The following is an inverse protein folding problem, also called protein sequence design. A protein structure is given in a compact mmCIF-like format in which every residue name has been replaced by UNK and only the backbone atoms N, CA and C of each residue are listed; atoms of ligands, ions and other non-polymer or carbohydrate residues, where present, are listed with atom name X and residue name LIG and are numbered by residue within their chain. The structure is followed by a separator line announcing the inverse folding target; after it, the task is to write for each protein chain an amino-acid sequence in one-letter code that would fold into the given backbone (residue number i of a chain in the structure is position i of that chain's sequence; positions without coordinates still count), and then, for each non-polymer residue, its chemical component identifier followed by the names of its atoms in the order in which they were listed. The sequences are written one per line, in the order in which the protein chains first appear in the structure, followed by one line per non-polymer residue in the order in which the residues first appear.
data_IF_751541157552
#
_entry.id   IF_751541157552
#
_cell.length_a   1.000
_cell.length_b   1.000
_cell.length_c   1.000
_cell.angle_alpha   90.00
_cell.angle_beta   90.00
_cell.angle_gamma   90.00
#
_symmetry.space_group_name_H-M   'P 1'
#
loop_
_entity.id
_entity.type
_entity.pdbx_description
1 polymer ?
#
# COMPACT_ATOMS: atom_id res chain seq x y z
N UNK A 1 -1.60 -11.26 -31.95
CA UNK A 1 -0.88 -11.27 -32.71
C UNK A 1 0.53 -11.35 -32.21
N UNK A 2 1.11 -12.60 -32.11
CA UNK A 2 2.50 -12.36 -30.89
C UNK A 2 4.05 -11.82 -31.97
N UNK A 3 4.88 -10.89 -31.53
CA UNK A 3 6.10 -10.75 -32.85
C UNK A 3 7.08 -11.98 -31.93
N UNK A 4 6.70 -12.96 -32.13
CA UNK A 4 7.96 -14.28 -31.91
C UNK A 4 7.97 -14.79 -33.11
N UNK A 5 9.06 -14.08 -33.81
CA UNK A 5 9.63 -14.42 -34.79
C UNK A 5 11.02 -14.80 -34.38
N UNK A 6 11.20 -16.17 -34.03
CA UNK A 6 12.15 -17.17 -34.16
C UNK A 6 13.33 -16.58 -35.06
N UNK A 7 14.08 -15.36 -34.35
CA UNK A 7 15.52 -15.27 -34.83
C UNK A 7 16.35 -16.27 -34.53
N UNK A 8 16.83 -17.08 -35.31
CA UNK A 8 17.83 -18.39 -34.67
C UNK A 8 19.10 -17.29 -34.69
N UNK A 9 19.39 -16.93 -33.55
CA UNK A 9 20.43 -16.42 -33.14
C UNK A 9 21.79 -18.15 -32.80
N UNK A 10 22.42 -17.32 -34.06
CA UNK A 10 23.90 -18.08 -34.25
C UNK A 10 24.54 -18.30 -33.23
N UNK A 11 24.44 -19.10 -32.35
CA UNK A 11 25.49 -19.16 -30.86
C UNK A 11 27.01 -19.79 -31.42
N UNK A 12 27.93 -18.47 -31.62
CA UNK A 12 29.09 -18.29 -31.23
C UNK A 12 29.03 -18.79 -30.00
N UNK A 13 29.58 -19.65 -29.60
CA UNK A 13 30.45 -19.90 -28.83
C UNK A 13 32.17 -18.93 -28.59
N UNK A 14 31.58 -17.59 -28.00
CA UNK A 14 32.30 -16.85 -27.49
C UNK A 14 33.30 -17.36 -26.70
N UNK A 15 34.56 -17.05 -27.15
CA UNK A 15 35.52 -17.76 -25.87
C UNK A 15 36.06 -16.03 -25.49
N UNK A 16 35.07 -15.04 -24.73
CA UNK A 16 35.62 -14.03 -24.23
C UNK A 16 34.94 -14.36 -22.76
N UNK A 17 35.74 -14.73 -21.79
CA UNK A 17 35.91 -14.88 -20.32
C UNK A 17 36.09 -13.56 -19.64
N UNK A 18 37.04 -12.59 -20.22
CA UNK A 18 37.64 -11.87 -19.42
C UNK A 18 37.04 -10.24 -19.22
N UNK A 19 37.00 -9.90 -18.02
CA UNK A 19 35.65 -8.26 -18.10
C UNK A 19 36.58 -7.12 -19.23
N UNK A 20 37.56 -7.71 -19.25
CA UNK A 20 38.87 -6.44 -20.20
C UNK A 20 38.51 -6.61 -21.50
N UNK A 21 37.62 -7.37 -22.41
CA UNK A 21 37.47 -7.65 -23.80
C UNK A 21 36.01 -7.25 -24.31
N UNK A 22 35.54 -7.09 -22.91
CA UNK A 22 34.67 -6.19 -23.55
C UNK A 22 34.26 -4.84 -24.32
N UNK A 23 34.09 -4.25 -25.16
CA UNK A 23 34.12 -3.16 -25.83
C UNK A 23 34.60 -1.97 -25.24
N UNK A 24 35.46 -0.99 -24.87
CA UNK A 24 35.73 0.00 -24.21
C UNK A 24 34.60 0.82 -23.63
N UNK A 25 33.78 1.57 -25.09
CA UNK A 25 32.91 2.49 -25.16
C UNK A 25 31.36 1.58 -24.02
N UNK A 26 31.07 0.22 -24.27
CA UNK A 26 30.24 -0.14 -24.23
C UNK A 26 30.44 -0.38 -22.52
N UNK A 27 31.28 -0.69 -22.09
CA UNK A 27 32.09 -0.89 -21.12
C UNK A 27 31.90 0.69 -19.95
N UNK A 28 32.62 1.68 -20.57
CA UNK A 28 32.25 3.25 -19.82
C UNK A 28 31.08 3.40 -19.90
N UNK A 29 30.18 3.08 -20.78
CA UNK A 29 28.76 3.26 -20.68
C UNK A 29 27.94 2.63 -19.47
N UNK A 30 28.42 0.99 -19.49
CA UNK A 30 27.74 0.32 -18.03
C UNK A 30 27.83 1.11 -17.17
N UNK A 31 29.77 1.48 -17.00
CA UNK A 31 30.02 2.14 -15.51
C UNK A 31 29.37 3.36 -15.08
N UNK A 32 29.36 3.94 -15.93
CA UNK A 32 28.93 5.46 -15.48
C UNK A 32 27.28 5.87 -15.78
N UNK A 33 26.06 4.25 -15.47
CA UNK A 33 24.82 4.24 -15.42
C UNK A 33 24.70 4.04 -13.48
N UNK A 34 23.89 5.10 -13.09
CA UNK A 34 24.34 4.93 -11.41
C UNK A 34 23.03 3.57 -11.21
N UNK A 35 21.95 3.42 -11.96
CA UNK A 35 20.93 2.17 -11.23
C UNK A 35 21.83 1.06 -12.18
N UNK A 36 23.07 0.90 -12.57
CA UNK A 36 24.03 -0.59 -12.70
C UNK A 36 24.58 -0.30 -11.35
N UNK A 37 24.83 0.82 -10.85
CA UNK A 37 25.64 0.47 -9.59
C UNK A 37 25.14 -0.22 -7.93
N UNK A 38 26.18 -1.23 -7.66
CA UNK A 38 25.70 -1.35 -5.90
C UNK A 38 26.20 -0.79 -4.87
N UNK A 39 25.69 0.49 -4.43
CA UNK A 39 25.78 1.70 -3.27
C UNK A 39 26.94 2.08 -3.93
N UNK A 40 27.10 2.62 -5.34
CA UNK A 40 27.67 3.75 -5.70
C UNK A 40 28.73 2.89 -6.44
N UNK A 41 29.31 1.52 -6.15
CA UNK A 41 29.88 1.19 -6.72
C UNK A 41 29.61 0.28 -8.68
N UNK A 42 30.54 0.69 -9.52
CA UNK A 42 30.50 0.29 -10.95
C UNK A 42 30.65 -1.14 -10.85
N UNK A 43 30.09 -1.47 -12.08
CA UNK A 43 30.66 -2.73 -12.88
C UNK A 43 31.97 -2.95 -13.56
N UNK A 44 33.22 -3.38 -12.76
CA UNK A 44 34.55 -3.38 -12.94
C UNK A 44 35.08 -4.78 -13.60
N UNK A 45 34.22 -6.01 -13.04
CA UNK A 45 34.58 -7.27 -13.41
C UNK A 45 33.70 -8.32 -13.84
N UNK A 46 33.49 -9.17 -14.00
CA UNK A 46 32.96 -10.81 -14.51
C UNK A 46 31.67 -10.61 -13.23
N UNK A 47 32.71 -10.67 -12.28
CA UNK A 47 31.64 -11.13 -10.60
C UNK A 47 30.56 -10.05 -10.68
N UNK A 48 30.66 -8.86 -10.60
CA UNK A 48 29.99 -7.49 -10.80
C UNK A 48 28.88 -7.37 -11.89
N UNK A 49 29.33 -8.25 -13.16
CA UNK A 49 28.51 -8.02 -14.15
C UNK A 49 27.27 -9.03 -14.02
N UNK A 50 28.01 -10.26 -13.16
CA UNK A 50 26.87 -11.68 -13.18
C UNK A 50 25.57 -11.13 -11.95
N UNK A 51 26.25 -10.65 -11.08
CA UNK A 51 25.70 -9.99 -10.39
C UNK A 51 23.72 -8.82 -10.84
N UNK A 52 24.95 -7.61 -11.44
CA UNK A 52 24.13 -6.77 -12.28
C UNK A 52 23.30 -7.59 -13.04
N UNK A 53 23.06 -8.48 -13.84
CA UNK A 53 22.73 -9.04 -14.68
C UNK A 53 21.84 -10.15 -13.62
N UNK A 54 22.19 -11.11 -13.13
CA UNK A 54 21.00 -11.64 -11.46
C UNK A 54 19.76 -10.84 -10.92
N UNK A 55 20.38 -9.45 -10.55
CA UNK A 55 19.37 -8.45 -10.50
C UNK A 55 18.50 -7.80 -11.12
N UNK A 56 18.78 -7.68 -12.26
CA UNK A 56 18.11 -7.52 -13.62
C UNK A 56 16.76 -8.12 -14.06
N UNK A 57 17.62 -9.81 -14.29
CA UNK A 57 16.47 -10.79 -14.96
C UNK A 57 15.81 -11.51 -13.54
N UNK A 58 15.77 -10.55 -12.25
CA UNK A 58 14.97 -11.54 -11.03
C UNK A 58 15.31 -13.01 -10.93
N UNK A 59 16.74 -13.14 -11.47
CA UNK A 59 17.06 -14.87 -11.21
C UNK A 59 16.51 -15.52 -12.28
N UNK A 60 15.84 -15.48 -13.54
CA UNK A 60 15.69 -16.45 -14.46
C UNK A 60 16.62 -17.45 -14.42
N UNK A 61 17.90 -17.04 -14.96
CA UNK A 61 18.87 -17.62 -15.31
C UNK A 61 19.87 -18.20 -14.13
N UNK A 62 20.34 -19.38 -14.01
CA UNK A 62 21.03 -19.40 -12.77
C UNK A 62 22.80 -20.12 -13.30
N UNK A 63 22.74 -20.67 -14.45
CA UNK A 63 24.03 -20.93 -14.99
C UNK A 63 24.66 -19.45 -15.64
N UNK A 64 24.87 -18.64 -14.91
CA UNK A 64 25.38 -17.41 -15.93
C UNK A 64 27.46 -17.81 -16.40
N UNK A 65 27.66 -18.42 -15.70
CA UNK A 65 29.09 -19.17 -16.61
C UNK A 65 29.08 -19.57 -17.78
N UNK A 66 27.58 -20.29 -18.21
CA UNK A 66 27.76 -20.40 -19.84
C UNK A 66 27.47 -19.70 -20.66
N UNK A 67 27.84 -18.26 -20.04
CA UNK A 67 27.74 -16.98 -21.22
C UNK A 67 28.69 -16.01 -21.49
N UNK A 68 29.34 -15.33 -22.23
CA UNK A 68 30.17 -14.80 -22.52
C UNK A 68 30.12 -13.46 -21.67
N UNK A 69 31.39 -12.79 -21.63
CA UNK A 69 31.43 -11.21 -20.73
C UNK A 69 30.47 -10.32 -21.49
N UNK A 70 30.75 -10.31 -23.69
CA UNK A 70 30.40 -9.70 -24.15
C UNK A 70 28.92 -9.38 -24.08
N UNK A 71 28.36 -11.15 -23.82
CA UNK A 71 26.85 -11.26 -24.13
C UNK A 71 25.88 -11.23 -23.20
N UNK A 72 26.45 -11.05 -21.41
CA UNK A 72 25.87 -10.49 -20.27
C UNK A 72 25.83 -8.86 -20.51
N UNK A 73 27.07 -8.61 -20.93
CA UNK A 73 27.06 -7.10 -20.88
C UNK A 73 26.03 -6.04 -22.06
N UNK A 74 26.06 -6.89 -22.99
CA UNK A 74 24.49 -6.30 -23.65
C UNK A 74 23.62 -6.71 -23.03
N UNK A 75 23.02 -7.70 -22.55
CA UNK A 75 22.02 -7.78 -22.32
C UNK A 75 21.48 -7.40 -21.01
N UNK A 76 22.44 -6.69 -20.08
CA UNK A 76 22.46 -6.02 -19.05
C UNK A 76 21.75 -4.75 -19.60
N UNK A 77 22.53 -3.96 -20.61
CA UNK A 77 22.57 -2.76 -21.26
C UNK A 77 20.32 -2.91 -21.81
N UNK A 78 20.27 -4.13 -22.71
CA UNK A 78 19.28 -4.17 -22.83
C UNK A 78 17.94 -4.01 -21.95
N UNK A 79 17.90 -5.13 -20.78
CA UNK A 79 17.56 -4.72 -19.81
C UNK A 79 17.17 -3.40 -18.89
N UNK A 80 18.59 -2.82 -18.83
CA UNK A 80 18.17 -1.57 -17.86
C UNK A 80 17.45 -0.05 -19.26
N UNK A 81 17.79 -0.70 -20.64
CA UNK A 81 16.74 -0.01 -21.07
C UNK A 81 15.49 -0.17 -20.65
N UNK A 82 14.89 -1.45 -20.81
CA UNK A 82 13.68 -1.47 -21.19
C UNK A 82 13.06 -1.34 -19.50
N UNK A 83 14.11 -1.68 -18.31
CA UNK A 83 13.49 -0.54 -16.75
C UNK A 83 13.09 0.44 -16.92
N UNK A 84 14.05 1.05 -17.67
CA UNK A 84 13.75 2.99 -17.82
C UNK A 84 12.48 2.90 -18.28
N UNK A 85 12.41 2.69 -19.53
CA UNK A 85 11.22 2.12 -20.61
C UNK A 85 9.78 2.01 -19.70
N UNK A 86 9.93 1.04 -19.54
CA UNK A 86 8.68 0.70 -18.79
C UNK A 86 8.28 1.55 -16.90
N UNK A 87 9.25 2.34 -16.32
CA UNK A 87 9.24 3.50 -15.59
C UNK A 87 8.22 4.38 -16.20
N UNK A 88 9.10 4.59 -17.28
CA UNK A 88 8.15 6.04 -17.77
C UNK A 88 6.63 5.64 -18.48
N UNK A 89 6.86 4.32 -18.79
CA UNK A 89 5.45 4.27 -19.74
C UNK A 89 4.39 3.57 -18.50
N UNK A 90 4.85 2.75 -17.51
CA UNK A 90 3.98 2.29 -16.22
C UNK A 90 3.67 3.71 -14.92
N UNK A 91 3.95 4.67 -15.39
CA UNK A 91 3.60 5.94 -15.07
C UNK A 91 2.87 5.78 -14.20
N UNK A 92 3.54 5.61 -12.86
CA UNK A 92 2.34 5.36 -11.85
C UNK A 92 0.89 6.03 -11.90
N UNK A 93 0.20 5.15 -12.66
CA UNK A 93 -1.22 6.23 -12.33
C UNK A 93 -2.11 5.90 -11.79
N UNK A 94 -1.52 6.56 -10.39
CA UNK A 94 -2.08 6.60 -9.36
C UNK A 94 -1.47 7.81 -8.72
N UNK A 95 -1.68 9.21 -9.39
CA UNK A 95 -1.87 10.55 -8.39
C UNK A 95 -0.61 11.07 -7.41
N UNK A 96 0.14 10.02 -6.80
CA UNK A 96 0.63 10.74 -5.87
C UNK A 96 2.20 10.13 -5.41
N UNK A 97 2.50 9.69 -6.42
CA UNK A 97 4.12 9.78 -6.67
C UNK A 97 4.84 10.89 -7.54
N UNK A 98 5.97 11.30 -6.95
CA UNK A 98 6.87 12.70 -7.35
C UNK A 98 8.46 11.57 -7.78
N UNK A 99 8.66 12.24 -9.10
CA UNK A 99 9.85 11.61 -8.78
C UNK A 99 11.16 12.67 -8.81
N UNK A 100 12.18 12.10 -8.37
CA UNK A 100 13.45 12.26 -7.26
C UNK A 100 13.78 13.49 -8.26
N UNK A 101 14.60 14.27 -7.74
CA UNK A 101 15.63 15.69 -7.99
C UNK A 101 16.42 14.91 -8.72
N UNK A 102 16.92 15.03 -10.32
CA UNK A 102 18.41 15.18 -10.78
C UNK A 102 19.76 14.26 -10.17
N UNK A 103 19.71 13.57 -10.49
CA UNK A 103 20.99 13.01 -9.56
C UNK A 103 21.06 12.64 -8.19
N UNK A 104 19.58 12.44 -8.12
CA UNK A 104 19.45 11.61 -6.22
C UNK A 104 19.32 10.18 -7.04
N UNK A 105 19.86 9.51 -6.25
CA UNK A 105 20.41 8.06 -6.51
C UNK A 105 20.22 7.51 -4.64
N UNK A 106 19.09 6.46 -4.75
CA UNK A 106 18.79 5.66 -3.24
C UNK A 106 19.62 4.65 -3.27
N UNK A 107 20.32 4.17 -2.72
CA UNK A 107 21.08 2.93 -2.46
C UNK A 107 20.13 1.80 -1.61
N UNK A 108 20.06 0.70 -2.45
CA UNK A 108 18.97 -0.60 -2.11
C UNK A 108 19.75 -1.23 -1.49
N UNK A 109 18.91 -2.39 -0.49
CA UNK A 109 19.19 -3.47 -0.06
C UNK A 109 18.00 -4.49 -0.12
N UNK A 110 17.68 -5.90 -0.63
CA UNK A 110 16.84 -6.60 -0.08
C UNK A 110 15.85 -7.13 1.21
N UNK A 111 14.97 -6.49 1.47
CA UNK A 111 14.13 -6.47 2.85
C UNK A 111 14.50 -8.19 2.99
N UNK A 112 14.07 -8.92 1.91
CA UNK A 112 14.71 -10.60 2.80
C UNK A 112 16.01 -10.95 3.05
N UNK A 113 17.16 -10.59 1.99
CA UNK A 113 18.42 -11.34 2.45
C UNK A 113 19.31 -10.63 3.12
N UNK A 114 18.65 -8.91 3.37
CA UNK A 114 19.53 -8.06 3.36
C UNK A 114 21.21 -7.61 2.80
N UNK A 115 21.55 -8.26 1.61
CA UNK A 115 22.27 -8.22 0.55
C UNK A 115 22.40 -6.64 -0.17
N UNK A 116 22.88 -6.01 -0.65
CA UNK A 116 23.14 -4.97 -1.61
C UNK A 116 22.55 -5.35 -2.95
N UNK A 117 21.68 -4.54 -3.44
CA UNK A 117 21.22 -4.80 -4.91
C UNK A 117 21.67 -3.28 -5.83
N UNK A 118 20.85 -3.48 -6.59
CA UNK A 118 21.42 -2.08 -7.84
C UNK A 118 20.55 -1.04 -7.22
N UNK A 119 21.57 -0.12 -7.09
CA UNK A 119 21.02 1.51 -6.81
C UNK A 119 19.52 2.30 -7.62
N UNK A 120 19.01 2.60 -7.07
CA UNK A 120 17.88 3.26 -7.76
C UNK A 120 18.00 4.48 -8.13
N UNK A 121 18.23 4.51 -9.36
CA UNK A 121 18.71 6.09 -9.93
C UNK A 121 17.59 7.23 -10.42
N UNK A 122 16.54 6.60 -10.32
CA UNK A 122 15.13 7.04 -10.74
C UNK A 122 13.94 6.83 -9.76
N UNK A 123 14.58 7.12 -8.31
CA UNK A 123 13.62 6.91 -7.36
C UNK A 123 12.37 8.07 -7.38
N UNK A 124 10.92 7.52 -6.65
CA UNK A 124 9.95 7.95 -6.47
C UNK A 124 9.70 8.21 -5.70
N UNK A 125 9.00 9.39 -4.83
CA UNK A 125 8.46 9.61 -3.56
C UNK A 125 7.33 9.92 -3.34
N UNK A 126 7.15 9.89 -2.15
CA UNK A 126 5.30 10.07 -2.18
C UNK A 126 5.23 11.51 -2.30
N UNK A 127 3.76 12.16 -3.12
CA UNK A 127 3.53 13.54 -2.96
C UNK A 127 3.44 14.33 -2.08
N UNK A 128 2.23 13.49 -0.95
CA UNK A 128 1.79 13.96 0.33
C UNK A 128 2.81 13.79 1.52
N UNK A 129 4.18 13.21 1.18
CA UNK A 129 5.09 13.13 2.02
C UNK A 129 6.52 13.09 1.39
N UNK A 130 7.19 13.89 1.13
CA UNK A 130 7.85 14.22 -0.01
C UNK A 130 9.54 13.26 0.34
N UNK A 131 9.48 13.30 1.64
CA UNK A 131 10.61 12.60 2.57
C UNK A 131 10.54 10.71 2.33
N UNK A 132 9.33 10.44 2.11
CA UNK A 132 9.02 8.83 1.84
C UNK A 132 9.09 8.37 0.29
N UNK A 133 10.43 7.51 0.55
CA UNK A 133 10.70 6.54 -1.03
C UNK A 133 9.51 5.32 -0.84
N UNK A 134 9.18 5.36 -2.58
CA UNK A 134 8.34 4.93 -3.15
C UNK A 134 9.25 3.14 -3.74
N UNK A 135 8.93 2.32 -2.63
CA UNK A 135 9.54 1.02 -2.97
C UNK A 135 9.05 -0.02 -4.30
N UNK A 136 9.94 -0.42 -4.97
CA UNK A 136 9.57 -1.09 -6.30
C UNK A 136 9.49 -2.46 -5.40
N UNK A 137 8.28 -3.19 -5.98
CA UNK A 137 8.18 -4.52 -5.39
C UNK A 137 8.79 -5.20 -6.74
N UNK A 138 10.07 -5.65 -6.31
CA UNK A 138 10.35 -7.06 -6.92
C UNK A 138 9.91 -8.67 -6.65
N UNK A 139 9.37 -9.21 -7.41
CA UNK A 139 8.70 -10.42 -7.55
C UNK A 139 10.57 -11.39 -7.91
N UNK A 140 10.99 -12.40 -7.29
CA UNK A 140 11.74 -12.85 -8.02
C UNK A 140 11.26 -14.24 -8.71
N UNK A 141 11.88 -14.85 -9.95
CA UNK A 141 11.17 -15.55 -11.02
C UNK A 141 11.85 -16.80 -10.39
N UNK A 142 12.47 -17.11 -9.52
CA UNK A 142 12.88 -18.36 -9.00
C UNK A 142 11.60 -19.41 -8.77
N UNK A 143 11.57 -20.76 -8.68
CA UNK A 143 10.47 -21.50 -8.33
C UNK A 143 10.60 -21.51 -6.28
N UNK A 144 9.35 -20.77 -5.82
CA UNK A 144 9.01 -20.79 -4.36
C UNK A 144 9.98 -19.43 -4.25
N UNK A 145 10.61 -18.58 -5.20
CA UNK A 145 11.06 -17.38 -4.45
C UNK A 145 10.40 -15.91 -4.67
N UNK A 146 9.62 -15.94 -3.16
CA UNK A 146 9.91 -14.35 -2.71
C UNK A 146 11.40 -13.75 -2.80
N UNK A 147 12.13 -12.85 -3.70
CA UNK A 147 13.01 -12.72 -3.54
C UNK A 147 13.88 -11.56 -4.22
N UNK A 148 14.98 -10.72 -4.30
CA UNK A 148 15.55 -10.12 -5.34
C UNK A 148 16.34 -10.55 -6.08
N UNK A 149 16.01 -12.01 -6.30
CA UNK A 149 17.01 -12.50 -7.90
C UNK A 149 18.32 -13.02 -7.08
N UNK A 150 18.84 -12.68 -6.47
CA UNK A 150 20.43 -13.29 -5.65
C UNK A 150 19.58 -14.95 -5.07
N UNK A 151 20.97 -15.83 -5.55
CA UNK A 151 20.86 -16.92 -5.69
C UNK A 151 20.50 -17.21 -3.83
N UNK A 152 19.74 -18.19 -3.43
CA UNK A 152 19.12 -18.42 -2.30
C UNK A 152 18.25 -17.39 -1.72
N UNK A 153 17.83 -16.15 -1.97
CA UNK A 153 16.83 -15.20 -1.48
C UNK A 153 15.91 -15.90 -1.78
N UNK A 154 15.03 -16.29 -0.60
CA UNK A 154 13.56 -17.12 -0.29
C UNK A 154 12.65 -15.93 0.66
N UNK A 155 12.93 -14.58 0.90
CA UNK A 155 12.50 -14.13 1.57
C UNK A 155 11.43 -12.77 0.68
N UNK A 156 10.40 -11.84 1.59
CA UNK A 156 9.36 -11.05 1.15
C UNK A 156 10.22 -10.06 0.19
N UNK A 157 9.37 -9.87 -0.88
CA UNK A 157 9.18 -9.19 -1.99
C UNK A 157 9.55 -7.60 -1.76
N UNK A 158 11.14 -6.63 -2.48
CA UNK A 158 10.93 -5.65 -1.86
C UNK A 158 12.28 -5.01 -1.33
N UNK A 159 13.03 -3.98 -2.04
CA UNK A 159 13.97 -3.40 -2.03
C UNK A 159 14.05 -2.24 -1.30
N UNK A 160 14.66 -1.88 -0.10
CA UNK A 160 14.46 -1.03 0.81
C UNK A 160 15.94 -0.33 0.88
N UNK A 161 15.69 1.05 0.67
CA UNK A 161 16.88 2.02 1.21
C UNK A 161 18.01 1.23 2.69
N UNK A 162 19.34 1.37 1.89
CA UNK A 162 20.28 0.81 2.99
C UNK A 162 20.59 1.25 4.68
N UNK A 163 19.95 2.55 4.28
CA UNK A 163 20.34 2.90 5.89
C UNK A 163 19.09 4.43 5.81
N UNK A 164 17.84 3.79 6.32
CA UNK A 164 16.70 4.67 6.20
C UNK A 164 16.79 6.27 7.28
N UNK A 165 17.76 6.29 8.34
CA UNK A 165 18.41 7.51 9.36
C UNK A 165 19.62 8.09 8.82
N UNK A 166 20.09 7.74 7.27
CA UNK A 166 20.95 8.70 6.59
C UNK A 166 20.74 8.90 5.43
N UNK A 167 19.42 8.27 4.93
CA UNK A 167 19.20 8.93 3.34
C UNK A 167 17.78 9.51 3.68
N UNK A 168 17.82 9.79 5.06
CA UNK A 168 15.98 10.67 5.42
C UNK A 168 14.69 9.90 4.80
N UNK A 169 15.01 8.84 4.31
CA UNK A 169 13.68 7.99 3.81
C UNK A 169 12.99 6.95 4.58
N UNK A 170 11.48 7.18 4.85
CA UNK A 170 10.60 6.61 5.74
C UNK A 170 10.05 5.53 4.61
N UNK A 171 9.96 4.02 4.73
CA UNK A 171 9.17 3.11 4.28
C UNK A 171 7.69 3.71 4.34
N UNK A 172 6.95 3.22 2.57
CA UNK A 172 5.67 3.25 2.76
C UNK A 172 5.53 2.59 1.12
N UNK A 173 4.99 0.85 1.43
CA UNK A 173 4.42 0.21 0.66
C UNK A 173 3.64 1.42 -0.20
N UNK A 174 3.46 0.87 -1.18
CA UNK A 174 2.06 1.46 -1.94
C UNK A 174 0.40 1.03 -1.76
N UNK A 175 0.64 -0.15 -0.91
CA UNK A 175 -0.66 -0.67 -0.05
C UNK A 175 -0.42 0.23 1.37
N UNK A 176 0.95 0.24 1.69
CA UNK A 176 0.35 0.82 3.25
C UNK A 176 0.12 2.05 2.92
N UNK A 177 0.82 2.72 1.99
CA UNK A 177 0.08 4.38 1.30
C UNK A 177 -1.11 4.40 1.37
N UNK A 178 -1.97 3.57 0.75
CA UNK A 178 -3.65 3.56 0.57
C UNK A 178 -4.06 2.92 2.01
N UNK A 179 -3.66 2.14 2.79
CA UNK A 179 -4.07 2.25 4.40
C UNK A 179 -3.13 3.35 5.15
N UNK A 180 -2.52 4.26 5.11
CA UNK A 180 -2.25 5.01 6.05
C UNK A 180 -2.75 6.38 5.98
N UNK A 181 -3.01 6.76 4.63
CA UNK A 181 -4.33 7.83 4.06
C UNK A 181 -5.99 7.29 4.94
N UNK A 182 -6.34 6.30 4.63
CA UNK A 182 -7.39 5.29 5.34
C UNK A 182 -7.09 5.63 6.70
N UNK A 183 -5.79 5.31 7.34
CA UNK A 183 -5.51 4.94 8.78
C UNK A 183 -5.75 6.87 9.58
N UNK A 184 -5.04 7.97 9.15
CA UNK A 184 -5.07 8.53 9.39
C UNK A 184 -6.60 9.87 9.06
N UNK A 185 -6.96 9.64 8.36
CA UNK A 185 -8.11 10.37 8.28
C UNK A 185 -9.03 9.76 9.24
N UNK A 186 -9.16 10.24 10.01
CA UNK A 186 -9.90 10.28 11.26
C UNK A 186 -11.99 10.29 10.51
N UNK A 187 -11.48 8.89 9.87
CA UNK A 187 -12.70 9.02 8.57
C UNK A 187 -14.22 8.67 9.63
N UNK A 188 -14.07 8.16 11.04
CA UNK A 188 -15.14 7.89 11.88
C UNK A 188 -15.62 9.73 12.67
N UNK A 189 -14.45 10.34 12.57
CA UNK A 189 -15.03 11.63 13.24
C UNK A 189 -16.17 13.15 12.55
N UNK A 190 -16.22 12.72 11.09
CA UNK A 190 -17.14 13.49 10.89
C UNK A 190 -18.60 12.35 10.81
N UNK A 191 -18.93 11.15 11.18
CA UNK A 191 -19.75 10.17 11.38
C UNK A 191 -20.16 9.86 12.98
N UNK A 192 -19.01 10.25 13.84
CA UNK A 192 -19.52 9.91 15.17
C UNK A 192 -19.41 11.04 16.19
N UNK A 193 -20.19 11.35 17.37
CA UNK A 193 -20.47 12.34 18.06
C UNK A 193 -18.78 12.35 18.98
N UNK A 194 -18.53 13.45 19.31
CA UNK A 194 -17.32 14.04 20.03
C UNK A 194 -17.54 15.18 20.92
N UNK A 195 -16.87 15.15 22.28
CA UNK A 195 -17.32 16.73 23.00
C UNK A 195 -18.50 16.51 23.64
N UNK A 196 -18.85 17.60 23.53
CA UNK A 196 -20.62 18.09 23.84
C UNK A 196 -21.38 17.18 23.30
N UNK A 197 -21.16 16.65 21.93
CA UNK A 197 -22.06 15.73 21.12
C UNK A 197 -22.49 14.24 21.61
N UNK A 198 -21.67 14.19 22.81
CA UNK A 198 -21.70 12.68 23.87
C UNK A 198 -22.58 12.90 24.61
N UNK A 199 -23.52 14.42 25.31
CA UNK A 199 -24.47 14.64 26.40
C UNK A 199 -25.84 13.33 25.92
N UNK A 200 -26.49 12.48 27.01
CA UNK A 200 -27.40 11.59 26.63
C UNK A 200 -27.05 10.01 26.16
N UNK A 201 -25.54 10.12 25.80
CA UNK A 201 -24.94 8.72 25.40
C UNK A 201 -24.19 8.09 26.63
N UNK A 202 -24.55 6.84 26.40
CA UNK A 202 -23.93 6.01 27.83
C UNK A 202 -22.59 5.79 27.47
N UNK A 203 -21.58 6.08 28.90
CA UNK A 203 -20.65 6.23 28.60
C UNK A 203 -19.73 5.11 29.04
N UNK A 204 -20.51 4.15 29.66
CA UNK A 204 -20.41 2.69 29.23
C UNK A 204 -21.40 1.62 28.68
N UNK A 205 -20.99 0.53 27.96
CA UNK A 205 -22.28 -0.25 27.36
C UNK A 205 -21.56 -1.89 28.12
N UNK A 206 -22.56 -2.37 28.53
CA UNK A 206 -22.18 -3.72 28.50
C UNK A 206 -22.80 -4.27 27.00
N UNK A 207 -21.43 -4.95 26.77
CA UNK A 207 -21.33 -6.05 25.19
C UNK A 207 -21.02 -7.22 25.51
N UNK A 208 -21.44 -8.17 24.21
CA UNK A 208 -20.83 -9.25 24.32
C UNK A 208 -20.75 -10.20 23.45
N UNK A 209 -19.23 -10.92 23.13
CA UNK A 209 -18.52 -11.54 22.49
C UNK A 209 -19.32 -12.37 21.38
N UNK A 210 -19.55 -12.16 19.62
CA UNK A 210 -19.57 -12.82 18.59
C UNK A 210 -18.66 -13.86 18.15
N UNK A 211 -17.47 -13.86 18.77
CA UNK A 211 -16.72 -14.77 18.31
C UNK A 211 -16.74 -16.26 18.48
N UNK A 212 -16.42 -17.21 17.67
CA UNK A 212 -16.06 -18.83 17.98
C UNK A 212 -15.28 -19.20 18.97
N UNK A 213 -16.20 -20.14 19.53
CA UNK A 213 -15.39 -20.70 20.87
C UNK A 213 -14.29 -21.73 20.47
N UNK A 214 -13.62 -22.30 21.48
CA UNK A 214 -12.68 -22.71 21.10
C UNK A 214 -13.14 -24.75 20.63
N UNK A 215 -14.49 -24.84 21.05
CA UNK A 215 -14.83 -26.08 20.96
C UNK A 215 -15.20 -25.87 19.09
N UNK A 216 -14.61 -26.81 18.36
CA UNK A 216 -14.99 -27.44 16.97
C UNK A 216 -16.31 -27.57 16.34
N UNK A 217 -17.31 -26.83 17.37
CA UNK A 217 -19.26 -26.98 17.24
C UNK A 217 -19.12 -25.22 17.40
N UNK A 218 -19.85 -24.38 15.97
CA UNK A 218 -20.55 -23.32 16.01
C UNK A 218 -21.05 -22.86 17.03
N UNK A 219 -20.43 -22.28 18.69
CA UNK A 219 -20.66 -22.13 19.68
C UNK A 219 -20.39 -20.88 19.47
N UNK A 220 -20.97 -19.64 19.43
CA UNK A 220 -20.55 -18.42 20.07
C UNK A 220 -20.43 -17.83 21.44
N UNK A 221 -18.81 -17.50 21.32
CA UNK A 221 -17.96 -16.65 22.63
C UNK A 221 -19.27 -16.66 23.87
N UNK A 222 -19.95 -15.38 23.54
CA UNK A 222 -20.64 -15.44 24.26
C UNK A 222 -20.30 -14.20 25.93
N UNK A 223 -19.11 -14.36 25.90
CA UNK A 223 -18.39 -13.49 26.85
C UNK A 223 -18.66 -11.87 27.04
N UNK A 224 -19.21 -11.40 27.77
CA UNK A 224 -19.59 -10.18 28.31
C UNK A 224 -18.56 -9.45 29.07
N UNK A 225 -18.76 -8.35 28.96
CA UNK A 225 -17.89 -7.09 29.41
C UNK A 225 -18.69 -5.74 29.42
N UNK A 226 -17.93 -5.07 30.43
CA UNK A 226 -17.98 -3.75 30.22
C UNK A 226 -16.92 -2.73 28.97
N UNK A 227 -17.44 -1.82 28.26
CA UNK A 227 -16.89 -0.86 27.49
C UNK A 227 -16.74 0.46 27.69
N UNK A 228 -16.14 0.60 28.24
CA UNK A 228 -15.96 2.07 29.37
C UNK A 228 -15.66 3.26 27.94
N UNK A 229 -15.20 2.72 26.77
CA UNK A 229 -14.82 3.78 25.62
C UNK A 229 -15.79 3.26 24.60
N UNK A 230 -17.11 3.89 24.53
CA UNK A 230 -18.11 3.16 23.41
C UNK A 230 -18.00 4.62 22.81
N UNK A 231 -18.08 4.34 21.14
CA UNK A 231 -18.16 5.09 20.23
C UNK A 231 -19.65 5.69 19.49
N UNK A 232 -20.19 6.42 19.80
CA UNK A 232 -21.20 6.87 19.29
C UNK A 232 -21.90 7.66 18.08
N UNK A 233 -22.72 7.64 16.90
CA UNK A 233 -22.89 8.02 16.02
C UNK A 233 -23.49 9.19 15.93
N UNK A 234 -23.36 10.29 15.28
CA UNK A 234 -24.15 11.83 15.06
C UNK A 234 -25.47 10.95 14.93
N UNK A 235 -25.97 9.66 14.64
CA UNK A 235 -27.46 9.42 13.96
C UNK A 235 -28.24 10.04 15.26
N UNK A 236 -29.67 9.97 14.92
CA UNK A 236 -30.74 10.02 15.43
C UNK A 236 -31.87 9.32 15.32
N UNK A 237 -32.16 8.22 16.57
CA UNK A 237 -31.11 8.43 17.87
C UNK A 237 -29.80 7.60 17.43
N UNK A 238 -28.82 7.84 18.19
CA UNK A 238 -27.67 7.51 18.48
C UNK A 238 -27.52 5.94 18.71
N UNK A 239 -26.55 5.63 17.47
CA UNK A 239 -26.63 4.10 17.35
C UNK A 239 -24.92 4.28 17.87
N UNK A 240 -24.69 2.94 18.80
CA UNK A 240 -23.07 2.57 19.48
C UNK A 240 -22.44 2.04 17.42
N UNK A 241 -21.62 2.27 17.72
CA UNK A 241 -20.50 1.94 16.86
C UNK A 241 -19.94 0.42 17.37
N UNK A 242 -20.39 -0.38 15.92
CA UNK A 242 -19.92 -2.04 16.69
C UNK A 242 -18.18 -1.99 16.85
N UNK A 243 -18.25 -2.46 18.22
CA UNK A 243 -17.01 -2.30 18.98
C UNK A 243 -16.29 -3.53 18.18
N UNK A 244 -14.57 -3.25 18.43
CA UNK A 244 -13.77 -4.27 18.05
C UNK A 244 -12.70 -4.88 19.12
N UNK A 245 -12.99 -6.00 20.11
CA UNK A 245 -12.25 -5.93 21.14
C UNK A 245 -11.44 -6.84 21.47
N UNK A 246 -10.41 -7.46 21.56
CA UNK A 246 -9.82 -8.55 22.47
C UNK A 246 -10.74 -9.68 23.00
N UNK A 247 -10.21 -11.03 22.52
CA UNK A 247 -11.29 -12.07 23.32
C UNK A 247 -10.54 -13.21 22.85
N UNK A 248 -9.94 -14.00 24.35
CA UNK A 248 -9.16 -15.43 24.26
C UNK A 248 -10.50 -16.03 23.97
N UNK A 249 -11.19 -16.46 23.58
CA UNK A 249 -12.38 -17.58 23.00
C UNK A 249 -11.91 -18.21 22.08
N UNK A 250 -10.61 -17.64 20.70
CA UNK A 250 -10.27 -18.60 20.09
C UNK A 250 -8.72 -18.94 20.15
N UNK A 251 -8.09 -18.55 21.60
CA UNK A 251 -6.95 -18.89 21.97
C UNK A 251 -5.98 -18.10 21.19
N UNK A 252 -6.06 -17.37 20.60
CA UNK A 252 -5.35 -16.30 19.17
C UNK A 252 -5.15 -15.17 19.92
N UNK A 253 -5.97 -14.75 20.51
CA UNK A 253 -5.88 -13.02 21.40
C UNK A 253 -5.91 -12.06 20.38
N UNK A 254 -7.01 -12.69 19.09
CA UNK A 254 -7.50 -11.43 18.18
C UNK A 254 -8.62 -11.00 18.56
N UNK A 255 -8.88 -9.70 17.75
CA UNK A 255 -9.69 -8.83 17.49
C UNK A 255 -10.73 -9.20 17.27
N UNK A 256 -11.95 -9.66 18.19
CA UNK A 256 -13.41 -9.72 17.84
C UNK A 256 -14.76 -8.90 17.81
N UNK A 257 -15.73 -9.46 17.09
CA UNK A 257 -16.67 -7.98 16.85
C UNK A 257 -17.90 -8.24 18.35
N UNK A 258 -18.09 -7.33 19.18
CA UNK A 258 -18.76 -7.22 19.68
C UNK A 258 -20.41 -6.69 19.96
N UNK A 259 -21.44 -6.67 20.49
CA UNK A 259 -22.87 -6.61 20.38
C UNK A 259 -23.32 -5.92 22.05
N UNK A 260 -24.37 -4.89 21.90
CA UNK A 260 -24.82 -4.54 23.40
C UNK A 260 -25.74 -6.25 23.40
N UNK A 261 -25.70 -5.79 25.08
CA UNK A 261 -26.48 -6.96 25.79
C UNK A 261 -27.69 -6.12 25.52
N UNK A 262 -27.95 -4.98 25.85
CA UNK A 262 -29.19 -4.75 25.45
C UNK A 262 -29.67 -4.15 24.61
N UNK A 263 -30.52 -5.12 24.09
CA UNK A 263 -31.15 -4.71 22.46
C UNK A 263 -31.67 -4.04 22.31
N UNK A 264 -32.19 -2.61 23.71
CA UNK A 264 -32.81 -1.43 22.93
C UNK A 264 -31.58 -0.31 22.49
N UNK A 265 -30.38 -1.20 22.74
CA UNK A 265 -29.67 0.13 21.73
C UNK A 265 -29.02 -0.33 20.59
N UNK A 266 -29.47 0.87 19.85
CA UNK A 266 -29.15 0.37 18.90
C UNK A 266 -27.62 0.51 17.94
N UNK A 267 -27.57 -0.43 17.45
CA UNK A 267 -26.18 -0.85 16.87
C UNK A 267 -25.96 -0.33 14.99
N UNK A 268 -24.74 0.15 15.14
CA UNK A 268 -24.06 0.15 13.31
C UNK A 268 -22.94 -0.54 13.24
N UNK A 269 -22.40 -1.75 12.13
CA UNK A 269 -21.65 -2.15 11.82
C UNK A 269 -20.78 -1.09 11.72
N UNK A 270 -19.24 -1.36 11.43
CA UNK A 270 -17.77 -0.69 10.74
C UNK A 270 -17.97 -0.63 9.40
N UNK A 271 -18.77 -1.94 8.83
CA UNK A 271 -18.55 -2.47 7.36
C UNK A 271 -19.63 -1.01 6.62
N UNK A 272 -21.13 -0.45 7.19
CA UNK A 272 -22.06 0.05 7.00
C UNK A 272 -21.66 1.11 7.13
N UNK A 273 -20.96 2.21 8.50
CA UNK A 273 -20.22 3.17 8.68
C UNK A 273 -19.61 3.38 7.12
N UNK A 274 -18.26 2.60 7.37
CA UNK A 274 -17.21 2.77 5.77
C UNK A 274 -18.22 2.62 4.83
N UNK A 275 -19.48 2.39 4.36
CA UNK A 275 -19.82 2.15 2.85
C UNK A 275 -20.23 3.59 3.27
N UNK A 276 -21.13 4.49 3.85
CA UNK A 276 -21.69 5.89 4.17
C UNK A 276 -20.75 6.68 4.09
N UNK A 277 -19.15 6.93 4.54
CA UNK A 277 -18.22 7.58 4.48
C UNK A 277 -17.75 7.53 3.19
N UNK A 278 -17.22 6.26 2.72
CA UNK A 278 -16.97 5.94 0.77
C UNK A 278 -18.09 6.20 0.46
N UNK A 279 -19.63 6.09 -0.11
CA UNK A 279 -20.01 7.18 -1.18
C UNK A 279 -20.13 8.91 -1.26
N UNK A 280 -19.83 9.28 0.21
CA UNK A 280 -18.88 10.86 0.14
C UNK A 280 -17.85 11.36 -0.76
N UNK A 281 -16.94 10.48 -0.06
CA UNK A 281 -15.59 10.32 -1.45
C UNK A 281 -15.84 10.23 -2.70
N UNK A 282 -16.76 9.43 -2.87
CA UNK A 282 -17.04 8.42 -4.40
C UNK A 282 -17.56 9.53 -4.71
N UNK A 283 -18.46 10.83 -4.28
CA UNK A 283 -19.49 11.44 -4.47
C UNK A 283 -18.40 13.49 -4.64
N UNK A 284 -16.90 12.93 -4.45
CA UNK A 284 -16.05 14.27 -4.51
C UNK A 284 -16.13 14.63 -2.97
N UNK A 285 -16.86 14.45 -1.89
CA UNK A 285 -17.31 15.21 -1.04
C UNK A 285 -16.47 14.36 0.48
N UNK A 286 -15.49 15.31 0.84
CA UNK A 286 -14.43 14.96 2.56
C UNK A 286 -15.61 15.45 3.42
N UNK A 287 -16.51 14.89 4.07
CA UNK A 287 -17.39 14.93 5.13
C UNK A 287 -16.33 15.75 6.57
N UNK A 288 -15.25 16.32 6.56
CA UNK A 288 -14.38 16.91 8.03
C UNK A 288 -14.34 17.74 7.64
N UNK A 289 -14.43 18.82 6.41
CA UNK A 289 -14.92 19.87 5.65
C UNK A 289 -16.39 20.73 5.72
N UNK A 290 -17.45 19.67 6.27
CA UNK A 290 -19.05 19.78 5.78
C UNK A 290 -19.85 19.78 7.64
N UNK A 291 -20.76 21.02 7.69
CA UNK A 291 -21.17 20.38 8.77
C UNK A 291 -21.99 19.18 9.23
N UNK A 292 -22.00 18.75 10.55
CA UNK A 292 -22.50 17.36 11.23
C UNK A 292 -23.88 16.80 11.35
N UNK A 293 -24.68 16.91 9.38
CA UNK A 293 -26.28 16.96 9.60
C UNK A 293 -26.35 15.65 9.28
N UNK A 294 -27.11 15.37 10.65
CA UNK A 294 -27.06 13.65 10.75
C UNK A 294 -28.29 13.32 9.56
N UNK A 295 -28.90 13.79 9.84
CA UNK A 295 -30.16 13.58 8.73
C UNK A 295 -30.04 13.83 7.48
N UNK A 296 -29.17 14.45 6.54
CA UNK A 296 -28.08 14.55 5.42
C UNK A 296 -27.38 13.41 5.07
N UNK A 297 -26.60 13.30 6.11
CA UNK A 297 -24.91 11.88 5.81
C UNK A 297 -25.71 10.96 6.18
N UNK A 298 -26.85 10.43 6.97
CA UNK A 298 -27.46 8.99 7.57
C UNK A 298 -28.96 8.64 6.50
N UNK A 299 -29.24 9.30 5.84
CA UNK A 299 -30.65 9.72 5.10
C UNK A 299 -30.72 8.30 3.65
N UNK A 300 -30.03 7.13 4.38
CA UNK A 300 -29.95 5.80 3.92
C UNK A 300 -31.35 5.12 3.91
N UNK A 301 -31.99 5.12 4.95
CA UNK A 301 -33.04 4.59 4.86
C UNK A 301 -34.77 5.09 4.53
N UNK A 302 -35.91 4.35 3.85
CA UNK A 302 -36.63 5.56 4.20
C UNK A 302 -37.40 5.51 5.34
N UNK A 303 -37.39 6.41 6.06
CA UNK A 303 -37.87 6.65 7.65
C UNK A 303 -39.37 6.27 7.94
N UNK A 304 -39.66 4.36 7.86
CA UNK A 304 -41.01 4.44 7.52
C UNK A 304 -41.54 4.69 6.39
N UNK A 305 -41.62 5.24 5.41
CA UNK A 305 -42.12 5.82 4.44
C UNK A 305 -41.65 4.70 3.31
N UNK A 306 -42.67 4.20 2.92
CA UNK A 306 -42.02 2.73 1.95
C UNK A 306 -42.11 4.20 0.33
N UNK A 307 -42.06 5.41 0.06
CA UNK A 307 -42.62 6.12 -0.92
C UNK A 307 -41.02 6.94 -0.87
N UNK A 308 -40.52 7.44 -0.10
CA UNK A 308 -39.47 8.14 0.06
C UNK A 308 -38.16 7.57 -0.47
N UNK A 309 -37.86 8.13 -2.07
CA UNK A 309 -36.96 7.41 -2.47
C UNK A 309 -35.22 8.05 -1.91
N UNK A 310 -34.54 7.24 -1.47
CA UNK A 310 -32.78 7.91 -0.55
C UNK A 310 -32.28 8.87 -0.89
N UNK A 311 -31.73 9.91 -1.27
CA UNK A 311 -31.45 11.06 -1.69
C UNK A 311 -29.91 9.99 -2.26
N UNK A 312 -29.43 10.17 -3.55
CA UNK A 312 -28.18 10.06 -4.11
C UNK A 312 -27.21 10.51 -2.75
N UNK A 313 -25.90 10.33 -2.79
CA UNK A 313 -24.46 11.13 -2.37
C UNK A 313 -23.99 12.08 -2.61
N UNK A 314 -24.12 12.45 -4.00
CA UNK A 314 -24.18 13.61 -4.91
C UNK A 314 -25.43 14.64 -4.47
N UNK A 315 -26.79 14.32 -4.31
CA UNK A 315 -27.56 15.42 -3.64
C UNK A 315 -27.09 16.09 -2.07
N UNK A 316 -27.09 14.77 -1.61
CA UNK A 316 -26.59 15.13 0.05
C UNK A 316 -25.28 15.89 -0.44
N UNK A 317 -24.27 15.98 -0.63
CA UNK A 317 -23.52 16.85 -0.85
C UNK A 317 -23.59 18.33 -1.37
N UNK A 318 -24.45 18.29 -2.12
CA UNK A 318 -25.12 19.51 -2.82
C UNK A 318 -25.83 20.18 -1.46
N UNK A 319 -26.75 19.41 -0.84
CA UNK A 319 -27.20 19.92 0.70
C UNK A 319 -25.83 20.22 1.72
N UNK A 320 -25.32 19.40 2.36
CA UNK A 320 -24.17 20.16 2.98
C UNK A 320 -23.66 21.32 2.39
N UNK A 321 -23.06 21.57 1.06
CA UNK A 321 -22.59 23.28 0.60
C UNK A 321 -23.53 23.96 0.71
N UNK A 322 -24.68 24.16 0.64
CA UNK A 322 -25.89 25.18 1.00
C UNK A 322 -25.63 24.89 2.62
N UNK A 323 -25.76 24.56 3.62
CA UNK A 323 -26.09 24.67 4.68
C UNK A 323 -24.56 25.42 4.94
N UNK A 324 -23.07 24.61 4.54
CA UNK A 324 -21.71 25.40 4.78
C UNK A 324 -22.54 26.63 4.30
N UNK A 325 -22.52 26.74 3.36
CA UNK A 325 -22.70 28.39 2.75
C UNK A 325 -23.68 29.20 3.81
N UNK A 326 -24.46 28.98 4.65
CA UNK A 326 -25.99 29.59 5.15
C UNK A 326 -24.87 29.34 6.47
N UNK A 327 -24.46 28.54 6.92
CA UNK A 327 -23.17 29.02 8.13
C UNK A 327 -22.46 30.09 8.16
N UNK A 328 -21.74 30.35 6.85
CA UNK A 328 -20.83 31.23 6.94
C UNK A 328 -21.07 32.77 6.38
N UNK A 329 -22.44 32.34 5.94
CA UNK A 329 -22.82 33.90 5.70
C UNK A 329 -24.18 34.85 6.38
N UNK A 330 -23.67 34.43 7.75
CA UNK A 330 -24.72 34.38 8.86
C UNK A 330 -23.81 35.36 10.03
N UNK A 331 -22.35 36.31 9.21
CA UNK A 331 -21.74 36.82 10.00
C UNK A 331 -22.16 38.28 9.63
#
# INVERSE_FOLDING_TARGET
MDPFHEESDDYVFSEIFDFGDIPTTLRLWLQSQDGLKVHGVPITNRETLELAFSLLDKGRISNLNQFSTAYLARMIGIMYIQKLTRAHKSGFKQIKAIPGEPGKVIHLKCKGCQRPVLDDAFPFFVAELPDCYLIEVVRSAQKGGNGCGQNGCKGKPGLIPVNHMAQDHTRMETRAIAQTTRRKANWKAPLCRTGKDLEGCAETVRVRCRGQGQSHQKIECGRERDYDTPEWTIHSPARLVQPRLKCDCDGRGKDHYFEPVDKNIGMVSLTSLRKIYQGFLDARCDLAGYPKLPGIIFDLEPNGDPKKKPRTYRERFEYLKHAKISLAGSN
#
